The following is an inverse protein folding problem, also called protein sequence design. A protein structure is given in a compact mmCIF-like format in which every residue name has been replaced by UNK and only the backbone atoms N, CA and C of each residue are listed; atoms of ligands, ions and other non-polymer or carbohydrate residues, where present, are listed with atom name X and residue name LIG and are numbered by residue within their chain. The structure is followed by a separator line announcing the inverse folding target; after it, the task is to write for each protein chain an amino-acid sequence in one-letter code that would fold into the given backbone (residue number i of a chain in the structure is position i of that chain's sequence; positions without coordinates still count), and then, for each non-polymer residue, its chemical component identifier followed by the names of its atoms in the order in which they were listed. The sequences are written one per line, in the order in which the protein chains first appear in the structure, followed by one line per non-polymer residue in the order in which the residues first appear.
data_IF_714742694303
#
_entry.id   IF_714742694303
#
_cell.length_a   1.000
_cell.length_b   1.000
_cell.length_c   1.000
_cell.angle_alpha   90.00
_cell.angle_beta   90.00
_cell.angle_gamma   90.00
#
_symmetry.space_group_name_H-M   'P 1'
#
loop_
_entity.id
_entity.type
_entity.pdbx_description
1 polymer ?
#
# COMPACT_ATOMS: atom_id res chain seq x y z
N UNK A 1 13.96 -14.66 30.67
CA UNK A 1 13.07 -14.27 29.77
C UNK A 1 13.45 -15.07 28.44
N UNK A 2 12.21 -15.66 28.06
CA UNK A 2 12.24 -16.16 26.96
C UNK A 2 12.41 -15.06 25.57
N UNK A 3 13.73 -15.25 25.00
CA UNK A 3 14.12 -14.69 24.01
C UNK A 3 12.90 -13.98 23.29
N UNK A 4 12.34 -13.20 22.70
CA UNK A 4 11.26 -12.86 21.71
C UNK A 4 11.64 -13.39 20.41
N UNK A 5 10.62 -14.27 20.38
CA UNK A 5 10.93 -14.33 18.45
C UNK A 5 10.86 -12.93 17.63
N UNK A 6 11.94 -13.15 16.53
CA UNK A 6 12.25 -12.08 15.94
C UNK A 6 11.70 -12.92 14.44
N UNK A 7 10.83 -12.17 13.77
CA UNK A 7 10.39 -12.10 12.25
C UNK A 7 10.87 -11.36 11.23
N UNK A 8 11.46 -11.45 10.37
CA UNK A 8 11.53 -10.47 8.75
C UNK A 8 10.67 -10.77 7.96
N UNK A 9 10.13 -9.47 7.61
CA UNK A 9 8.79 -9.25 7.13
C UNK A 9 9.19 -8.61 5.64
N UNK A 10 9.57 -9.32 4.77
CA UNK A 10 9.82 -8.92 2.99
C UNK A 10 8.70 -8.16 2.31
N UNK A 11 9.21 -6.98 1.92
CA UNK A 11 7.97 -6.14 1.13
C UNK A 11 9.11 -5.96 -0.63
N UNK A 12 8.45 -6.02 -1.12
CA UNK A 12 8.54 -5.12 -2.59
C UNK A 12 8.65 -3.40 -2.21
N UNK A 13 9.01 -2.72 -3.91
CA UNK A 13 8.23 -1.62 -4.25
C UNK A 13 6.65 -1.37 -4.55
N UNK A 14 5.88 -2.19 -4.57
CA UNK A 14 4.94 -1.57 -4.76
C UNK A 14 3.77 -1.57 -3.44
N UNK A 15 4.53 -2.04 -2.08
CA UNK A 15 4.10 -1.89 -0.86
C UNK A 15 4.34 -0.05 -0.92
N UNK A 16 5.34 0.02 -1.30
CA UNK A 16 6.17 1.52 -1.01
C UNK A 16 5.45 2.33 -1.83
N UNK A 17 4.80 2.02 -2.75
CA UNK A 17 3.94 2.85 -3.77
C UNK A 17 2.84 3.19 -3.57
N UNK A 18 1.73 2.34 -3.04
CA UNK A 18 1.16 2.45 -2.28
C UNK A 18 1.00 3.15 -0.93
N UNK A 19 2.01 3.38 -0.21
CA UNK A 19 1.81 4.07 1.03
C UNK A 19 1.99 5.39 0.39
N UNK A 20 2.93 5.88 -0.83
CA UNK A 20 3.44 7.33 -0.35
C UNK A 20 2.32 7.81 -1.39
N UNK A 21 1.58 7.19 -2.44
CA UNK A 21 0.38 7.55 -3.57
C UNK A 21 -0.86 7.74 -2.32
N UNK A 22 -0.94 6.73 -1.47
CA UNK A 22 -2.23 6.57 -0.29
C UNK A 22 -2.54 7.19 0.92
N UNK A 23 -1.11 7.91 1.05
CA UNK A 23 -0.91 8.93 2.52
C UNK A 23 -1.30 10.01 2.45
N UNK A 24 -1.56 11.08 2.78
CA UNK A 24 -1.51 12.42 3.39
C UNK A 24 -0.60 12.92 4.53
N UNK A 25 -0.65 11.99 5.20
CA UNK A 25 0.35 11.88 6.54
C UNK A 25 1.70 12.42 6.04
N UNK A 26 2.29 13.19 6.69
CA UNK A 26 3.78 13.70 6.07
C UNK A 26 5.17 12.57 6.75
N UNK A 27 4.07 11.82 7.61
CA UNK A 27 5.10 10.94 9.00
C UNK A 27 5.33 9.77 7.95
N UNK A 28 3.65 9.47 7.46
CA UNK A 28 3.58 8.75 6.39
C UNK A 28 4.40 8.07 5.35
N UNK A 29 4.31 9.43 4.78
CA UNK A 29 5.48 9.82 3.70
C UNK A 29 6.51 9.58 4.15
N UNK A 30 7.47 10.12 4.83
CA UNK A 30 8.79 9.94 5.74
C UNK A 30 8.87 8.53 6.12
N UNK A 31 8.00 7.90 6.54
CA UNK A 31 8.22 5.88 7.23
C UNK A 31 8.47 5.46 5.58
N UNK A 32 7.62 6.20 4.65
CA UNK A 32 7.35 5.59 3.01
C UNK A 32 8.94 5.55 2.33
N UNK A 33 10.13 7.13 2.54
CA UNK A 33 10.74 7.50 1.95
C UNK A 33 12.15 6.21 2.69
N UNK A 34 11.60 6.20 4.21
CA UNK A 34 12.80 4.96 5.04
C UNK A 34 12.56 3.56 4.31
N UNK A 35 11.48 3.55 3.55
CA UNK A 35 11.36 1.82 3.40
C UNK A 35 11.76 1.88 1.89
N UNK A 36 11.83 2.77 0.88
CA UNK A 36 12.73 3.13 0.06
C UNK A 36 14.07 2.91 0.02
N UNK A 37 14.78 4.11 0.16
CA UNK A 37 15.85 4.24 0.16
C UNK A 37 17.05 3.59 1.41
N UNK A 38 16.71 3.51 2.54
CA UNK A 38 17.13 2.63 3.94
C UNK A 38 16.92 0.86 3.29
N UNK A 39 15.87 0.30 3.17
CA UNK A 39 15.35 -0.59 2.82
C UNK A 39 15.36 -1.33 4.31
N UNK A 40 15.19 -0.72 5.17
CA UNK A 40 15.19 -1.80 6.52
C UNK A 40 14.59 -0.50 7.53
N UNK A 41 13.44 -1.95 8.12
CA UNK A 41 12.96 -1.33 9.71
C UNK A 41 12.92 -2.05 10.17
N UNK A 42 13.51 -1.24 11.94
CA UNK A 42 13.69 -2.08 12.78
C UNK A 42 12.22 -2.50 13.81
N UNK A 43 11.77 -3.37 14.71
CA UNK A 43 10.70 -2.95 15.35
C UNK A 43 10.01 -2.25 15.85
N UNK A 44 11.17 -1.10 16.67
CA UNK A 44 10.34 0.02 16.66
C UNK A 44 9.68 1.01 15.98
N UNK A 45 10.65 1.46 14.68
CA UNK A 45 10.45 1.67 13.58
C UNK A 45 8.25 1.48 12.94
N UNK A 46 8.63 -0.11 12.89
CA UNK A 46 7.66 -0.92 12.53
C UNK A 46 6.17 -0.51 13.36
N UNK A 47 6.25 -0.37 14.87
CA UNK A 47 5.35 0.59 15.88
C UNK A 47 4.61 1.74 14.93
N UNK A 48 5.64 2.44 14.83
CA UNK A 48 5.46 3.77 14.67
C UNK A 48 4.40 3.57 13.70
N UNK A 49 4.59 2.56 12.25
CA UNK A 49 4.61 2.66 10.93
C UNK A 49 2.83 2.03 11.31
N UNK A 50 3.04 1.41 12.11
CA UNK A 50 1.74 0.31 12.62
C UNK A 50 0.90 1.36 12.86
N UNK A 51 1.52 2.79 13.95
CA UNK A 51 0.37 3.79 14.67
C UNK A 51 0.00 4.86 13.43
N UNK A 52 0.82 5.16 12.39
CA UNK A 52 0.49 5.85 11.22
C UNK A 52 -0.43 5.93 10.31
N UNK A 53 -0.13 3.87 10.08
CA UNK A 53 -1.35 3.37 9.19
C UNK A 53 -3.00 3.18 9.69
N UNK A 54 -2.95 3.29 10.95
CA UNK A 54 -3.84 3.32 11.83
C UNK A 54 -5.07 5.17 11.39
N UNK A 55 -4.01 5.71 11.51
CA UNK A 55 -4.37 6.90 11.24
C UNK A 55 -5.02 7.03 10.04
N UNK A 56 -5.28 6.21 8.81
CA UNK A 56 -5.90 5.81 7.88
C UNK A 56 -7.32 5.60 7.71
N UNK A 57 -8.10 6.67 7.40
CA UNK A 57 -9.23 7.10 7.39
C UNK A 57 -10.05 6.33 5.52
N UNK A 58 -10.64 5.30 5.11
CA UNK A 58 -10.88 5.22 3.97
C UNK A 58 -12.16 6.07 3.74
N UNK A 59 -13.49 6.43 4.74
CA UNK A 59 -14.36 6.80 4.82
C UNK A 59 -14.20 8.91 4.60
N UNK A 60 -13.31 9.02 5.76
CA UNK A 60 -13.13 10.64 5.23
C UNK A 60 -12.41 10.58 4.16
N UNK A 61 -11.17 9.76 3.87
CA UNK A 61 -10.62 10.14 2.92
C UNK A 61 -11.69 10.20 1.30
N UNK A 62 -12.70 9.55 1.23
CA UNK A 62 -13.69 9.56 -0.01
C UNK A 62 -14.27 10.74 0.14
N UNK A 63 -15.21 10.77 1.26
CA UNK A 63 -15.54 12.23 1.66
C UNK A 63 -14.82 13.51 0.88
N UNK A 64 -13.29 13.46 1.27
CA UNK A 64 -12.41 14.71 1.33
C UNK A 64 -12.19 14.08 -1.00
N UNK A 65 -12.96 13.66 -1.36
CA UNK A 65 -12.83 13.21 -3.12
C UNK A 65 -11.51 12.58 -3.04
N UNK A 66 -10.72 11.80 -2.31
CA UNK A 66 -9.60 11.20 -2.75
C UNK A 66 -10.00 9.91 -4.07
N UNK A 67 -9.17 9.89 -5.03
CA UNK A 67 -9.19 8.95 -6.01
C UNK A 67 -9.20 7.92 -5.47
N UNK A 68 -8.10 7.63 -4.84
CA UNK A 68 -7.22 6.35 -4.76
C UNK A 68 -7.60 5.55 -3.71
N UNK A 69 -8.70 5.82 -2.99
CA UNK A 69 -9.28 4.72 -1.68
C UNK A 69 -8.82 3.26 -1.92
N UNK A 70 -8.39 2.43 -2.79
CA UNK A 70 -7.69 1.11 -2.60
C UNK A 70 -6.41 1.72 -1.86
N UNK A 71 -5.60 2.33 -1.71
CA UNK A 71 -4.18 2.27 -0.89
C UNK A 71 -4.70 2.73 0.27
N UNK A 72 -5.68 3.07 0.79
CA UNK A 72 -6.62 3.04 2.39
C UNK A 72 -6.28 1.61 2.69
N UNK A 73 -7.05 0.86 1.22
CA UNK A 73 -7.37 -0.78 2.08
C UNK A 73 -6.14 -1.36 2.00
N UNK A 74 -5.41 -0.88 0.90
CA UNK A 74 -3.95 -1.86 1.26
C UNK A 74 -3.31 -1.17 2.33
N UNK A 75 -3.17 -0.04 3.07
CA UNK A 75 -2.21 -0.04 4.50
C UNK A 75 -2.92 -0.32 5.45
N UNK A 76 -4.64 -0.83 5.55
CA UNK A 76 -5.15 -1.02 6.34
C UNK A 76 -4.65 -2.52 6.83
N UNK A 77 -4.36 -3.19 5.13
CA UNK A 77 -4.48 -4.21 5.08
C UNK A 77 -2.77 -5.05 5.75
N UNK A 78 -2.00 -4.16 5.50
CA UNK A 78 -0.39 -4.25 5.76
C UNK A 78 -0.59 -3.66 7.35
N UNK A 79 -1.67 -3.24 7.93
CA UNK A 79 -1.62 -3.04 9.31
C UNK A 79 -1.95 -4.10 9.64
N UNK A 80 -2.67 -4.58 9.14
CA UNK A 80 -3.37 -5.39 10.41
C UNK A 80 -2.41 -7.00 10.11
N UNK A 81 -2.04 -7.48 9.01
CA UNK A 81 -0.52 -8.25 8.91
C UNK A 81 0.35 -8.29 10.23
N UNK A 82 0.85 -6.54 10.15
CA UNK A 82 2.29 -6.08 10.79
C UNK A 82 1.47 -6.57 12.15
N UNK A 83 0.38 -6.32 12.77
CA UNK A 83 -0.13 -6.22 14.17
C UNK A 83 -0.47 -7.32 14.71
N UNK A 84 -0.97 -8.36 14.07
CA UNK A 84 -1.44 -10.06 13.79
C UNK A 84 0.30 -10.15 14.05
N UNK A 85 1.07 -10.26 13.52
CA UNK A 85 2.76 -10.68 13.29
C UNK A 85 3.04 -10.79 14.41
N UNK A 86 2.92 -9.53 15.78
CA UNK A 86 3.26 -9.06 16.78
C UNK A 86 2.53 -9.85 17.64
N UNK A 87 1.87 -10.50 17.40
CA UNK A 87 1.41 -11.38 18.60
C UNK A 87 1.44 -10.72 19.98
N UNK A 88 0.85 -9.61 20.45
CA UNK A 88 0.38 -8.88 21.22
C UNK A 88 1.75 -8.83 22.27
N UNK A 89 2.66 -8.48 21.59
CA UNK A 89 4.13 -7.85 21.90
C UNK A 89 4.83 -9.28 22.27
N UNK A 90 4.91 -10.15 21.90
CA UNK A 90 5.78 -11.46 22.07
C UNK A 90 6.58 -11.69 20.73
N UNK A 91 6.24 -11.30 19.59
CA UNK A 91 7.09 -11.30 18.35
C UNK A 91 7.63 -9.92 18.44
N UNK A 92 8.84 -9.74 17.73
CA UNK A 92 9.77 -8.75 17.24
C UNK A 92 9.32 -8.75 15.77
N UNK A 93 8.93 -7.53 15.06
CA UNK A 93 8.88 -7.77 13.11
C UNK A 93 9.87 -7.14 12.69
N UNK A 94 11.03 -6.74 12.30
CA UNK A 94 11.48 -6.16 11.65
C UNK A 94 11.11 -6.21 9.86
N UNK A 95 10.78 -5.39 9.27
CA UNK A 95 10.54 -5.07 7.88
C UNK A 95 11.64 -5.28 6.77
N UNK A 96 11.86 -5.57 5.38
CA UNK A 96 12.98 -5.52 4.72
C UNK A 96 12.49 -5.32 3.03
N UNK A 97 12.43 -4.48 2.46
CA UNK A 97 12.86 -4.20 1.11
C UNK A 97 13.78 -5.26 0.39
N UNK A 98 12.71 -6.28 -0.80
CA UNK A 98 13.04 -6.83 -1.61
C UNK A 98 14.27 -7.03 -2.14
N UNK A 99 14.47 -5.54 -2.80
CA UNK A 99 15.51 -5.20 -3.43
C UNK A 99 16.96 -4.66 -2.77
N UNK A 100 16.72 -4.32 -1.34
CA UNK A 100 17.49 -4.02 -0.25
C UNK A 100 18.48 -5.32 0.20
N UNK A 101 17.76 -6.15 0.04
CA UNK A 101 18.23 -7.54 0.43
C UNK A 101 19.05 -8.56 -0.92
N UNK A 102 18.26 -8.15 -1.80
CA UNK A 102 18.94 -9.02 -3.46
C UNK A 102 20.24 -8.30 -3.55
N UNK A 103 20.75 -7.28 -2.89
CA UNK A 103 21.82 -6.29 -3.28
C UNK A 103 22.91 -6.62 -2.50
N UNK A 104 22.97 -7.47 -1.15
CA UNK A 104 23.59 -8.17 -0.14
C UNK A 104 24.21 -9.32 -1.10
N UNK A 105 25.51 -9.44 -0.93
CA UNK A 105 25.90 -11.26 -0.66
C UNK A 105 25.03 -11.87 -0.07
N UNK A 106 25.33 -13.41 -0.93
CA UNK A 106 24.84 -14.18 -0.13
C UNK A 106 25.24 -14.26 1.12
N UNK A 107 26.53 -14.21 1.38
CA UNK A 107 26.80 -14.42 3.04
C UNK A 107 26.68 -13.92 3.76
N UNK A 108 26.35 -12.27 3.86
CA UNK A 108 26.07 -11.21 4.18
C UNK A 108 24.46 -11.78 4.18
N UNK A 109 23.89 -11.62 3.58
CA UNK A 109 22.07 -11.86 3.59
C UNK A 109 22.19 -13.08 4.41
N UNK A 110 22.76 -14.46 3.81
CA UNK A 110 22.19 -15.47 5.35
C UNK A 110 22.25 -15.46 6.76
N UNK A 111 23.76 -14.93 6.99
CA UNK A 111 24.21 -14.02 8.41
C UNK A 111 23.10 -12.96 9.05
N UNK A 112 22.39 -11.80 8.11
CA UNK A 112 21.69 -10.98 8.58
C UNK A 112 20.30 -12.14 8.90
N UNK A 113 19.78 -13.07 8.00
CA UNK A 113 18.90 -13.87 7.83
C UNK A 113 18.40 -14.72 8.84
N UNK A 114 19.83 -15.25 9.40
CA UNK A 114 20.10 -16.13 10.25
C UNK A 114 19.44 -15.51 11.87
N UNK A 115 19.31 -14.93 12.09
CA UNK A 115 18.63 -13.64 13.30
C UNK A 115 16.97 -13.84 13.39
N UNK A 116 16.66 -14.42 12.41
CA UNK A 116 15.04 -14.47 12.54
C UNK A 116 14.72 -15.62 12.48
N UNK A 117 13.58 -16.01 13.26
CA UNK A 117 12.93 -17.22 13.19
C UNK A 117 11.74 -17.78 12.07
N UNK A 118 11.45 -17.08 11.60
CA UNK A 118 11.00 -16.89 10.07
C UNK A 118 10.90 -15.63 8.91
N UNK A 119 10.53 -15.87 7.64
CA UNK A 119 10.99 -14.83 7.15
C UNK A 119 9.36 -14.92 6.40
N UNK A 120 8.72 -13.80 5.99
CA UNK A 120 7.69 -13.77 5.46
C UNK A 120 7.56 -12.89 4.09
N UNK A 121 7.36 -13.62 2.82
CA UNK A 121 7.40 -12.18 1.87
C UNK A 121 6.25 -12.12 1.61
N UNK A 122 5.79 -10.86 1.16
CA UNK A 122 4.70 -10.31 0.62
C UNK A 122 4.72 -10.12 -0.97
N UNK A 123 3.52 -10.71 -1.63
CA UNK A 123 3.08 -10.33 -2.91
C UNK A 123 2.41 -8.97 -2.68
N UNK A 124 2.26 -8.29 -3.66
CA UNK A 124 1.00 -6.99 -3.94
C UNK A 124 -0.48 -8.11 -4.34
N UNK A 125 -1.73 -7.53 -3.75
CA UNK A 125 -2.61 -8.70 -3.63
C UNK A 125 -3.50 -8.44 -4.92
N UNK A 126 -3.05 -7.68 -5.69
CA UNK A 126 -2.95 -6.49 -7.31
C UNK A 126 -2.78 -8.06 -8.79
N UNK A 127 -1.66 -8.89 -8.13
CA UNK A 127 -1.16 -9.82 -8.70
C UNK A 127 -2.15 -11.11 -8.63
N UNK A 128 -3.05 -11.34 -7.72
CA UNK A 128 -4.00 -12.51 -7.29
C UNK A 128 -5.54 -12.07 -7.54
N UNK A 129 -5.84 -10.44 -7.82
CA UNK A 129 -7.46 -10.51 -8.01
C UNK A 129 -7.33 -9.81 -9.56
N UNK A 130 -8.15 -10.57 -10.11
CA UNK A 130 -8.76 -10.14 -11.74
C UNK A 130 -8.78 -8.74 -11.32
N UNK A 131 -8.55 -7.83 -12.75
CA UNK A 131 -8.44 -6.58 -12.63
C UNK A 131 -10.01 -5.99 -13.01
N UNK A 132 -10.68 -5.10 -12.01
CA UNK A 132 -11.95 -4.86 -12.06
C UNK A 132 -11.44 -3.82 -13.76
N UNK A 133 -12.20 -4.50 -14.51
CA UNK A 133 -12.40 -3.26 -15.73
C UNK A 133 -13.12 -1.74 -14.94
N UNK A 134 -12.61 -0.75 -14.97
CA UNK A 134 -12.84 0.26 -14.57
C UNK A 134 -13.64 0.75 -15.81
N UNK A 135 -15.33 0.50 -16.18
CA UNK A 135 -16.08 0.74 -17.08
C UNK A 135 -16.08 2.24 -16.93
N UNK A 136 -14.75 2.90 -17.96
CA UNK A 136 -15.05 3.93 -18.47
C UNK A 136 -16.39 4.42 -18.97
N UNK A 137 -17.01 5.41 -17.98
CA UNK A 137 -18.14 6.58 -17.83
C UNK A 137 -17.73 7.27 -19.33
N UNK A 138 -17.90 7.51 -20.73
CA UNK A 138 -17.05 8.14 -21.73
C UNK A 138 -18.26 9.11 -21.75
N UNK A 139 -18.71 10.62 -21.53
CA UNK A 139 -18.87 11.56 -21.80
C UNK A 139 -19.33 11.52 -23.67
N UNK A 140 -21.07 11.55 -23.36
CA UNK A 140 -21.42 11.89 -24.81
C UNK A 140 -21.42 13.62 -24.98
N UNK A 141 -20.44 14.27 -25.39
CA UNK A 141 -20.36 15.50 -25.67
C UNK A 141 -21.74 15.98 -27.10
N UNK A 142 -22.07 16.92 -26.58
CA UNK A 142 -23.24 17.77 -27.15
C UNK A 142 -22.45 17.98 -28.69
N UNK A 143 -23.68 18.14 -29.77
CA UNK A 143 -23.15 18.55 -31.26
C UNK A 143 -24.99 18.52 -31.69
N UNK A 144 -24.86 19.78 -31.70
CA UNK A 144 -26.33 21.15 -32.25
C UNK A 144 -26.09 20.12 -34.12
N UNK A 145 -27.56 19.50 -34.26
CA UNK A 145 -27.84 19.34 -35.75
C UNK A 145 -28.79 20.48 -35.85
N UNK A 146 -28.92 21.69 -36.42
CA UNK A 146 -30.27 22.28 -37.18
C UNK A 146 -30.80 21.37 -37.93
N UNK A 147 -32.19 22.38 -38.32
CA UNK A 147 -32.86 21.76 -39.32
C UNK A 147 -33.59 20.92 -39.82
N UNK A 148 -34.84 21.11 -39.21
CA UNK A 148 -36.12 20.65 -39.85
C UNK A 148 -37.31 21.44 -40.14
N UNK A 149 -37.86 21.40 -41.33
CA UNK A 149 -38.64 22.57 -41.83
C UNK A 149 -40.16 22.62 -41.35
N UNK A 150 -40.37 23.85 -40.66
CA UNK A 150 -41.79 23.57 -40.63
C UNK A 150 -42.95 24.00 -42.02
N UNK A 151 -43.55 23.31 -42.24
CA UNK A 151 -44.24 22.95 -43.48
C UNK A 151 -45.65 23.50 -43.55
N UNK A 152 -45.87 23.80 -45.32
CA UNK A 152 -47.22 24.29 -45.29
C UNK A 152 -47.74 25.23 -44.82
N UNK A 153 -48.03 26.33 -46.03
CA UNK A 153 -49.10 26.97 -46.77
C UNK A 153 -50.14 26.22 -46.44
N UNK A 154 -51.53 26.81 -45.99
CA UNK A 154 -52.69 27.08 -46.62
C UNK A 154 -53.54 27.65 -45.27
N UNK A 155 -53.99 28.84 -45.46
CA UNK A 155 -54.92 29.49 -46.30
C UNK A 155 -54.65 31.09 -46.35
#
# INVERSE_FOLDING_TARGET
AASKERIAFVYDEAVVSCLMMGSQSATLKKLSVSMYEIGRLRHLTVQKLCHELGTLDRNTAALAGVEFLEYYDQGAALRRSLVSLQDDGRRLVDMFRQGSLQNLDLKTREKLLSRYSSILFVAPSQALLPRRSSSSSSPLSSSRDDESAEGSVVI
#
